data_IF_804859638609
#
_entry.id   IF_804859638609
#
_cell.length_a   1.000
_cell.length_b   1.000
_cell.length_c   1.000
_cell.angle_alpha   90.00
_cell.angle_beta   90.00
_cell.angle_gamma   90.00
#
_symmetry.space_group_name_H-M   'P 1'
#
loop_
_entity.id
_entity.type
_entity.pdbx_description
1 polymer ?
#
# COMPACT_ATOMS: atom_id res chain seq x y z
N UNK A 1 15.07 -37.68 50.54
CA UNK A 1 13.15 -37.15 49.58
C UNK A 1 13.73 -35.41 49.88
N UNK A 2 13.51 -35.40 48.31
CA UNK A 2 12.98 -33.92 48.06
C UNK A 2 14.30 -32.94 48.07
N UNK A 3 14.83 -32.71 46.73
CA UNK A 3 14.78 -32.01 45.78
C UNK A 3 14.11 -31.40 45.60
N UNK A 4 13.51 -29.82 44.96
CA UNK A 4 12.98 -28.73 44.81
C UNK A 4 12.83 -28.06 46.34
N UNK A 5 13.55 -26.66 46.10
CA UNK A 5 13.29 -25.54 46.49
C UNK A 5 14.82 -24.62 46.04
N UNK A 6 15.17 -25.14 44.60
CA UNK A 6 16.37 -24.37 44.13
C UNK A 6 15.51 -23.13 43.21
N UNK A 7 15.47 -22.01 43.31
CA UNK A 7 15.09 -20.97 42.75
C UNK A 7 14.93 -19.72 43.87
N UNK A 8 15.68 -19.36 44.52
CA UNK A 8 15.96 -18.11 45.49
C UNK A 8 16.73 -17.73 45.57
N UNK A 9 18.30 -17.79 45.13
CA UNK A 9 19.50 -17.62 45.19
C UNK A 9 20.12 -16.96 44.43
N UNK A 10 19.53 -16.24 43.01
CA UNK A 10 20.35 -15.71 42.31
C UNK A 10 20.00 -14.16 41.48
N UNK A 11 19.73 -13.29 42.45
CA UNK A 11 19.43 -12.18 42.09
C UNK A 11 19.74 -10.77 43.12
N UNK A 12 20.83 -11.17 43.72
CA UNK A 12 20.67 -10.23 45.12
C UNK A 12 22.58 -9.15 45.02
N UNK A 13 23.24 -10.00 43.73
CA UNK A 13 24.62 -9.19 43.40
C UNK A 13 24.38 -8.18 42.40
N UNK A 14 24.46 -6.99 42.03
CA UNK A 14 25.25 -6.47 41.27
C UNK A 14 24.91 -4.89 40.83
N UNK A 15 25.48 -4.19 42.04
CA UNK A 15 26.37 -3.03 41.36
C UNK A 15 25.58 -1.93 41.26
N UNK A 16 25.41 -0.89 41.99
CA UNK A 16 25.13 0.62 41.50
C UNK A 16 26.25 1.44 40.89
N UNK A 17 25.70 2.34 40.19
CA UNK A 17 26.84 3.69 39.74
C UNK A 17 26.70 3.56 38.06
N UNK A 18 25.38 4.97 37.71
CA UNK A 18 25.71 5.77 36.87
C UNK A 18 26.28 5.58 35.69
N UNK A 19 25.17 5.59 34.44
CA UNK A 19 25.08 6.33 33.19
C UNK A 19 23.67 7.54 33.28
N UNK A 20 24.16 8.21 32.78
CA UNK A 20 23.37 9.62 32.40
C UNK A 20 22.86 9.31 30.94
N UNK A 21 22.00 8.56 30.96
CA UNK A 21 22.15 8.43 29.49
C UNK A 21 20.76 9.29 28.95
N UNK A 22 21.22 10.33 28.15
CA UNK A 22 19.82 11.47 27.28
C UNK A 22 19.21 10.45 27.03
N UNK A 23 18.55 10.35 27.48
CA UNK A 23 17.12 9.83 26.58
C UNK A 23 16.55 11.01 25.26
N UNK A 24 16.84 11.30 24.36
CA UNK A 24 16.22 11.90 23.26
C UNK A 24 14.67 11.12 23.40
N UNK A 25 13.70 12.63 24.00
CA UNK A 25 12.67 12.40 23.65
C UNK A 25 12.05 12.08 22.53
N UNK A 26 12.07 10.82 21.66
CA UNK A 26 11.28 11.15 20.82
C UNK A 26 10.13 11.08 21.47
N UNK A 27 9.13 11.74 20.97
CA UNK A 27 7.89 12.71 21.49
C UNK A 27 7.14 11.18 20.77
N UNK A 28 6.53 10.41 21.58
CA UNK A 28 5.52 9.53 21.34
C UNK A 28 4.11 10.44 21.36
N UNK A 29 3.84 10.96 20.38
CA UNK A 29 2.23 11.46 20.12
C UNK A 29 1.89 10.04 20.82
N UNK A 30 1.11 10.89 21.99
CA UNK A 30 0.35 9.81 22.44
C UNK A 30 -0.87 9.42 21.32
N UNK A 31 -1.84 8.00 21.29
CA UNK A 31 -2.30 7.93 20.31
C UNK A 31 -3.34 8.55 20.35
N UNK A 32 -4.13 9.57 19.18
CA UNK A 32 -4.92 10.19 19.10
C UNK A 32 -5.91 9.16 18.74
N UNK A 33 -7.28 9.98 19.55
CA UNK A 33 -8.70 9.19 19.36
C UNK A 33 -8.76 8.22 18.03
N UNK A 34 -8.93 7.01 18.14
CA UNK A 34 -9.02 5.93 16.73
C UNK A 34 -10.54 5.97 16.23
N UNK A 35 -9.60 7.07 14.92
CA UNK A 35 -11.16 7.20 14.19
C UNK A 35 -10.97 5.62 13.23
N UNK A 36 -12.20 4.85 13.51
CA UNK A 36 -12.28 4.08 13.05
C UNK A 36 -12.58 4.11 11.43
N UNK A 37 -12.47 3.43 10.55
CA UNK A 37 -12.78 3.91 9.35
C UNK A 37 -14.35 3.66 9.47
N UNK A 38 -15.30 4.66 8.99
CA UNK A 38 -16.69 4.61 8.16
C UNK A 38 -16.23 3.69 6.77
N UNK A 39 -16.59 2.45 6.86
CA UNK A 39 -16.33 2.07 5.79
C UNK A 39 -17.50 2.23 4.87
N UNK A 40 -18.71 2.54 5.41
CA UNK A 40 -19.62 3.59 4.66
C UNK A 40 -19.91 4.16 3.56
N UNK A 41 -18.71 5.41 3.96
CA UNK A 41 -18.18 6.70 3.52
C UNK A 41 -16.87 7.34 3.47
N UNK A 42 -15.75 6.39 3.51
CA UNK A 42 -14.26 6.83 4.02
C UNK A 42 -14.24 7.98 3.01
N UNK A 43 -12.84 8.71 3.61
CA UNK A 43 -12.76 10.06 2.98
C UNK A 43 -12.00 9.34 1.60
N UNK A 44 -12.80 10.31 0.16
CA UNK A 44 -12.75 9.86 -0.96
C UNK A 44 -11.13 10.41 -1.68
N UNK A 45 -10.95 9.68 -3.04
CA UNK A 45 -9.86 9.84 -3.34
C UNK A 45 -9.34 11.37 -3.80
N UNK A 46 -10.62 11.67 -4.27
CA UNK A 46 -11.06 13.07 -4.74
C UNK A 46 -10.35 14.30 -3.51
N UNK A 47 -11.05 13.74 -2.17
CA UNK A 47 -10.78 15.44 -1.11
C UNK A 47 -9.34 14.63 -0.88
N UNK A 48 -8.95 13.67 -0.67
CA UNK A 48 -6.98 12.62 -0.46
C UNK A 48 -6.46 13.47 -1.30
N UNK A 49 -6.89 14.10 -2.63
CA UNK A 49 -5.66 14.53 -3.75
C UNK A 49 -5.84 16.29 -3.80
N UNK A 50 -7.12 16.04 -4.13
CA UNK A 50 -7.58 17.92 -4.59
C UNK A 50 -7.68 18.50 -3.59
N UNK A 51 -7.33 18.59 -2.36
CA UNK A 51 -7.50 19.64 -1.26
C UNK A 51 -5.89 20.06 -1.17
N UNK A 52 -4.79 19.41 -1.74
CA UNK A 52 -3.48 19.61 -1.65
C UNK A 52 -3.01 20.27 -2.36
N UNK A 53 -1.40 21.26 -2.02
CA UNK A 53 -1.45 22.11 -1.89
C UNK A 53 -0.74 22.36 -3.94
N UNK A 54 0.22 22.82 -4.72
CA UNK A 54 0.94 22.78 -5.68
C UNK A 54 1.72 21.21 -5.11
N UNK A 55 1.90 20.72 -6.56
CA UNK A 55 2.68 19.29 -6.61
C UNK A 55 4.35 20.42 -6.61
N UNK A 56 4.51 19.69 -5.27
CA UNK A 56 6.44 20.02 -4.70
C UNK A 56 7.04 19.57 -5.34
N UNK A 57 8.68 19.54 -5.83
CA UNK A 57 9.34 18.86 -5.57
C UNK A 57 9.83 18.21 -4.64
N UNK A 58 10.21 16.48 -4.97
CA UNK A 58 10.51 15.54 -3.31
C UNK A 58 11.43 16.74 -2.82
N UNK A 59 11.04 16.84 -1.25
CA UNK A 59 12.32 17.54 -0.45
C UNK A 59 13.51 16.27 -0.53
N UNK A 60 14.50 16.76 -0.50
CA UNK A 60 16.24 16.49 -0.46
C UNK A 60 16.63 15.52 0.71
N UNK A 61 15.56 15.31 1.32
CA UNK A 61 15.62 14.31 2.75
C UNK A 61 14.45 12.74 2.11
N UNK A 62 13.80 13.10 0.90
CA UNK A 62 13.44 12.02 0.32
C UNK A 62 14.37 11.52 -0.88
N UNK A 63 15.46 12.31 -0.98
CA UNK A 63 16.58 11.86 -2.54
C UNK A 63 17.48 10.69 -2.24
N UNK A 64 17.05 10.47 -0.28
CA UNK A 64 17.75 8.99 0.13
C UNK A 64 17.56 7.76 -0.32
N UNK A 65 16.08 7.90 -0.40
CA UNK A 65 15.77 6.42 -1.16
C UNK A 65 16.20 5.64 -2.09
N UNK A 66 17.49 5.99 -2.95
CA UNK A 66 18.21 4.94 -3.29
C UNK A 66 17.83 5.01 -5.15
N UNK A 67 16.94 5.49 -4.97
CA UNK A 67 16.37 5.72 -6.26
C UNK A 67 16.79 7.09 -7.08
N UNK A 68 17.58 6.88 -8.61
CA UNK A 68 17.48 7.90 -9.01
C UNK A 68 16.52 8.40 -10.21
N UNK A 69 15.66 9.19 -9.84
CA UNK A 69 14.60 9.74 -10.91
C UNK A 69 15.69 10.97 -11.25
N UNK A 70 15.01 10.91 -12.62
CA UNK A 70 15.34 12.39 -13.87
C UNK A 70 14.42 13.47 -13.89
N UNK A 71 14.77 14.31 -14.45
CA UNK A 71 14.02 15.25 -14.37
C UNK A 71 13.30 16.09 -13.41
N UNK A 72 12.45 17.37 -13.59
CA UNK A 72 11.93 18.15 -12.13
C UNK A 72 10.91 17.12 -11.71
N UNK A 73 10.61 16.47 -10.62
CA UNK A 73 9.64 16.06 -9.66
C UNK A 73 8.77 16.67 -9.64
N UNK A 74 7.44 15.91 -9.24
CA UNK A 74 5.88 16.64 -8.70
C UNK A 74 5.75 15.24 -8.23
N UNK A 75 5.45 15.02 -6.60
CA UNK A 75 4.65 14.46 -6.06
C UNK A 75 3.53 15.52 -5.92
N UNK A 76 2.53 14.38 -5.58
CA UNK A 76 1.42 14.82 -4.84
C UNK A 76 1.72 15.20 -3.06
N UNK A 77 2.31 16.78 -2.52
CA UNK A 77 2.65 16.62 -1.31
C UNK A 77 1.13 16.32 -0.54
N UNK A 78 1.29 15.99 0.51
CA UNK A 78 0.51 15.95 1.61
C UNK A 78 -0.85 14.82 1.18
N UNK A 79 -0.86 14.08 0.47
CA UNK A 79 -1.72 13.01 0.50
C UNK A 79 -1.78 12.34 2.12
N UNK A 80 -3.01 12.36 2.65
CA UNK A 80 -3.47 12.26 3.58
C UNK A 80 -3.98 10.50 3.86
N UNK A 81 -3.67 9.12 4.19
CA UNK A 81 -4.26 8.28 5.11
C UNK A 81 -5.75 8.22 4.63
N UNK A 82 -6.70 7.48 4.27
CA UNK A 82 -7.87 7.28 5.14
C UNK A 82 -8.22 7.23 6.23
N UNK A 83 -9.28 8.01 7.00
CA UNK A 83 -9.77 7.73 8.35
C UNK A 83 -9.43 5.99 8.81
N UNK A 84 -9.43 6.02 9.88
CA UNK A 84 -9.08 4.81 10.15
C UNK A 84 -7.94 3.22 9.47
N UNK A 85 -7.22 3.79 8.75
CA UNK A 85 -6.08 3.02 8.11
C UNK A 85 -5.64 2.37 9.08
N UNK A 86 -5.42 2.84 9.94
CA UNK A 86 -4.50 2.08 11.27
C UNK A 86 -5.25 0.96 11.82
N UNK A 87 -6.49 0.61 11.64
CA UNK A 87 -6.87 -0.34 12.27
C UNK A 87 -7.66 -1.00 11.09
N UNK A 88 -8.08 -0.56 9.84
CA UNK A 88 -7.66 -1.32 8.64
C UNK A 88 -6.64 -2.53 8.23
N UNK A 89 -5.22 -1.71 8.11
CA UNK A 89 -4.32 -2.21 8.41
C UNK A 89 -4.08 -3.35 9.31
N UNK A 90 -4.16 -2.93 10.79
CA UNK A 90 -4.53 -3.73 12.18
C UNK A 90 -2.74 -4.55 12.09
N UNK A 91 -2.65 -6.05 12.35
CA UNK A 91 -1.67 -6.09 12.28
C UNK A 91 -0.55 -6.23 11.17
N UNK A 92 -0.93 -6.03 9.83
CA UNK A 92 -0.41 -6.62 8.57
C UNK A 92 1.05 -5.58 8.50
N UNK A 93 2.22 -6.28 7.93
CA UNK A 93 3.72 -5.91 8.16
C UNK A 93 3.93 -6.06 6.73
N UNK A 94 2.98 -6.71 5.75
CA UNK A 94 3.61 -6.63 4.34
C UNK A 94 2.80 -7.68 3.15
N UNK A 95 2.51 -6.68 2.78
CA UNK A 95 2.01 -7.18 0.96
C UNK A 95 2.95 -7.57 0.39
N UNK A 96 1.61 -8.74 -0.45
CA UNK A 96 3.28 -9.36 -1.65
C UNK A 96 2.29 -8.82 -3.32
N UNK A 97 2.79 -8.17 -3.54
CA UNK A 97 2.61 -7.66 -5.26
C UNK A 97 3.21 -8.18 -7.11
N UNK A 98 2.14 -8.37 -7.59
CA UNK A 98 3.30 -8.65 -8.83
C UNK A 98 3.22 -7.34 -9.46
N UNK A 99 4.50 -7.75 -10.03
CA UNK A 99 4.85 -6.26 -11.16
C UNK A 99 5.07 -6.84 -12.28
N UNK A 100 4.85 -6.16 -13.23
CA UNK A 100 5.70 -5.99 -14.65
C UNK A 100 6.71 -5.25 -14.98
N UNK A 101 7.27 -6.36 -15.50
CA UNK A 101 9.30 -5.66 -15.61
C UNK A 101 9.99 -5.58 -14.29
N UNK A 102 10.90 -5.08 -14.77
CA UNK A 102 12.24 -4.74 -13.56
C UNK A 102 12.17 -3.65 -12.75
N UNK A 103 11.64 -3.45 -11.68
CA UNK A 103 11.59 -2.36 -10.53
C UNK A 103 13.01 -1.79 -10.86
N UNK A 104 14.03 -1.82 -10.68
CA UNK A 104 15.43 -1.04 -11.11
C UNK A 104 15.37 -0.36 -12.40
N UNK A 105 14.26 -0.24 -13.27
CA UNK A 105 13.85 0.66 -14.33
C UNK A 105 12.38 1.40 -13.94
N UNK A 106 11.90 0.67 -13.04
CA UNK A 106 10.66 1.61 -12.43
C UNK A 106 11.13 2.60 -11.21
N UNK A 107 11.86 3.70 -10.76
CA UNK A 107 12.57 4.30 -9.71
C UNK A 107 10.46 4.96 -9.24
N UNK A 108 9.62 5.59 -10.25
CA UNK A 108 8.25 5.59 -9.42
C UNK A 108 7.35 4.73 -8.59
N UNK A 109 7.16 3.05 -9.36
CA UNK A 109 6.86 2.28 -8.19
C UNK A 109 7.50 2.23 -6.92
N UNK A 110 9.13 2.06 -6.54
CA UNK A 110 9.74 2.02 -5.71
C UNK A 110 9.72 3.27 -5.00
N UNK A 111 9.26 4.38 -5.34
CA UNK A 111 9.80 5.79 -4.55
C UNK A 111 8.15 5.69 -3.80
N UNK A 112 6.69 5.33 -4.84
CA UNK A 112 5.44 5.18 -4.18
C UNK A 112 5.35 4.47 -3.12
N UNK A 113 5.96 2.96 -3.13
CA UNK A 113 6.30 2.09 -1.98
C UNK A 113 6.95 2.11 -0.66
N UNK A 114 8.13 3.25 -1.19
CA UNK A 114 9.01 3.11 -0.02
C UNK A 114 7.70 4.25 1.30
N UNK A 115 7.74 5.26 0.37
CA UNK A 115 6.60 6.56 0.35
C UNK A 115 5.18 5.88 1.88
N UNK A 116 4.61 4.94 1.18
CA UNK A 116 3.38 4.23 1.79
C UNK A 116 4.42 3.26 3.08
N UNK A 117 5.11 2.87 2.52
CA UNK A 117 6.04 1.54 4.00
C UNK A 117 6.44 2.75 5.20
N UNK A 118 6.62 4.49 4.61
CA UNK A 118 6.82 5.29 5.83
C UNK A 118 5.73 5.46 6.44
N UNK A 119 4.61 5.96 5.50
CA UNK A 119 3.41 6.26 6.08
C UNK A 119 2.45 5.02 6.90
N UNK A 120 2.83 4.20 6.45
CA UNK A 120 2.11 3.17 7.30
C UNK A 120 2.85 2.21 7.96
N UNK A 121 3.72 1.88 7.67
CA UNK A 121 4.62 0.73 8.51
C UNK A 121 4.25 -0.64 7.51
N UNK A 122 3.96 -0.15 6.46
CA UNK A 122 3.53 -1.89 5.47
C UNK A 122 4.64 -1.74 4.14
N UNK A 123 5.50 -2.60 4.76
CA UNK A 123 6.11 -3.20 3.17
C UNK A 123 5.71 -3.68 2.01
N UNK A 124 5.93 -3.01 0.73
CA UNK A 124 5.45 -3.80 -0.28
C UNK A 124 6.56 -4.88 -0.93
N UNK A 125 6.53 -6.25 -0.83
CA UNK A 125 7.37 -6.99 -2.10
C UNK A 125 6.67 -7.06 -3.37
N UNK A 126 7.33 -6.69 -4.13
CA UNK A 126 6.82 -7.11 -5.73
C UNK A 126 7.54 -8.26 -5.90
N UNK A 127 7.01 -9.44 -6.78
CA UNK A 127 7.19 -10.01 -7.87
C UNK A 127 7.45 -9.52 -8.92
N UNK A 128 8.60 -9.29 -9.16
CA UNK A 128 9.25 -8.90 -10.57
C UNK A 128 8.91 -10.16 -11.95
N UNK A 129 8.27 -9.93 -12.50
CA UNK A 129 8.04 -10.78 -14.17
C UNK A 129 7.84 -10.20 -14.86
N UNK A 130 8.14 -10.98 -16.57
CA UNK A 130 8.38 -10.65 -17.80
C UNK A 130 6.63 -10.64 -17.51
N UNK A 131 6.53 -9.47 -18.56
CA UNK A 131 5.03 -9.10 -18.73
C UNK A 131 4.07 -10.18 -19.52
N UNK A 132 4.64 -11.08 -20.50
CA UNK A 132 4.16 -12.61 -20.76
C UNK A 132 3.96 -13.58 -19.92
N UNK A 133 4.31 -13.36 -18.64
CA UNK A 133 4.00 -14.27 -17.21
C UNK A 133 2.89 -13.67 -16.58
N UNK A 134 2.68 -12.36 -16.66
CA UNK A 134 1.63 -11.62 -15.74
C UNK A 134 0.25 -12.60 -15.72
N UNK A 135 -0.54 -12.25 -16.79
CA UNK A 135 -1.36 -13.17 -16.96
C UNK A 135 -2.02 -14.60 -16.40
N UNK A 136 -0.79 -15.58 -17.49
CA UNK A 136 -1.19 -17.01 -16.58
C UNK A 136 -0.30 -17.05 -15.17
N UNK A 137 0.36 -16.17 -14.50
CA UNK A 137 0.61 -16.15 -13.05
C UNK A 137 -0.01 -15.95 -12.27
N UNK A 138 -0.76 -14.58 -12.84
CA UNK A 138 -1.84 -14.01 -11.94
C UNK A 138 -3.35 -15.24 -12.27
N UNK A 139 -3.36 -15.67 -13.05
CA UNK A 139 -4.52 -16.96 -13.12
C UNK A 139 -4.41 -18.12 -12.32
N UNK A 140 -3.55 -18.28 -12.27
CA UNK A 140 -2.58 -19.71 -11.98
C UNK A 140 -3.31 -19.70 -10.33
N UNK A 141 -2.33 -17.97 -10.20
CA UNK A 141 -2.58 -17.90 -8.68
C UNK A 141 -3.80 -17.75 -7.62
N UNK A 142 -4.91 -17.04 -8.68
CA UNK A 142 -6.09 -16.42 -8.51
C UNK A 142 -7.00 -18.37 -8.42
N UNK A 143 -7.06 -19.22 -9.46
CA UNK A 143 -7.66 -20.20 -9.79
C UNK A 143 -7.19 -21.10 -8.30
N UNK A 144 -5.92 -20.95 -7.66
CA UNK A 144 -5.26 -22.21 -6.79
C UNK A 144 -6.09 -21.42 -5.28
N UNK A 145 -6.55 -20.15 -5.09
CA UNK A 145 -7.17 -19.16 -4.55
C UNK A 145 -5.42 -19.38 -3.63
N UNK A 146 -4.11 -18.88 -3.97
CA UNK A 146 -3.28 -18.95 -3.30
C UNK A 146 -3.30 -17.71 -2.38
N UNK A 147 -3.18 -17.60 -1.02
CA UNK A 147 -2.98 -16.23 -0.65
C UNK A 147 -1.26 -16.11 -0.58
N UNK A 148 -0.11 -16.52 -1.64
CA UNK A 148 1.17 -16.07 -1.41
C UNK A 148 1.18 -14.57 -1.51
N UNK A 149 -0.13 -14.21 -2.41
CA UNK A 149 -0.01 -12.59 -3.36
C UNK A 149 -1.71 -11.91 -3.05
N UNK A 150 -0.93 -10.96 -2.63
CA UNK A 150 -2.47 -9.87 -2.16
C UNK A 150 -2.47 -8.67 -2.98
N UNK A 151 -1.86 -8.26 -4.33
CA UNK A 151 -2.69 -7.58 -4.84
C UNK A 151 -1.55 -8.19 -6.53
N UNK A 152 -2.69 -7.98 -7.77
CA UNK A 152 -2.06 -8.28 -8.83
C UNK A 152 -2.07 -7.40 -9.76
N UNK A 153 -0.77 -7.02 -10.69
CA UNK A 153 -0.84 -6.03 -11.53
C UNK A 153 -1.74 -6.67 -12.67
N UNK A 154 -2.40 -6.02 -13.59
CA UNK A 154 -3.29 -6.31 -14.58
C UNK A 154 -2.93 -5.46 -15.58
N UNK A 155 -2.51 -5.97 -16.96
CA UNK A 155 -2.26 -5.05 -17.89
C UNK A 155 -3.47 -4.87 -19.13
N UNK A 156 -3.93 -5.86 -19.11
CA UNK A 156 -5.49 -5.66 -19.86
C UNK A 156 -6.45 -5.73 -18.93
N UNK A 157 -6.70 -4.67 -18.36
CA UNK A 157 -7.65 -4.65 -17.25
C UNK A 157 -9.41 -4.47 -17.47
N UNK A 158 -9.37 -4.34 -19.00
CA UNK A 158 -10.99 -4.48 -19.29
C UNK A 158 -11.12 -6.23 -19.53
N UNK A 159 -10.55 -6.70 -19.91
CA UNK A 159 -10.68 -8.18 -20.23
C UNK A 159 -10.76 -8.83 -18.61
N UNK A 160 -9.26 -8.87 -18.18
CA UNK A 160 -8.26 -9.80 -16.87
C UNK A 160 -9.22 -9.11 -15.59
N UNK A 161 -9.88 -8.47 -15.52
CA UNK A 161 -10.31 -7.49 -14.49
C UNK A 161 -11.76 -8.64 -14.27
N UNK A 162 -12.44 -8.59 -15.74
CA UNK A 162 -13.68 -9.24 -16.12
C UNK A 162 -13.61 -10.50 -15.31
N UNK A 163 -12.96 -11.00 -16.13
CA UNK A 163 -12.11 -12.67 -15.80
C UNK A 163 -12.43 -13.10 -14.42
N UNK A 164 -11.18 -12.44 -13.96
CA UNK A 164 -10.92 -12.22 -12.35
C UNK A 164 -12.37 -12.39 -11.01
N UNK A 165 -12.97 -10.91 -11.57
CA UNK A 165 -14.40 -10.90 -11.29
C UNK A 165 -15.31 -12.17 -11.24
N UNK A 166 -15.49 -12.47 -12.35
CA UNK A 166 -16.70 -13.52 -12.59
C UNK A 166 -16.09 -14.52 -12.15
N UNK A 167 -14.92 -14.72 -11.66
CA UNK A 167 -14.44 -16.56 -10.89
C UNK A 167 -15.01 -15.65 -9.29
N UNK A 168 -14.68 -14.87 -9.35
CA UNK A 168 -14.82 -14.50 -7.77
C UNK A 168 -13.83 -14.40 -6.99
N UNK A 169 -12.41 -14.17 -7.56
CA UNK A 169 -11.32 -14.21 -7.27
C UNK A 169 -10.10 -13.07 -6.49
N UNK A 170 -11.10 -11.81 -6.81
CA UNK A 170 -10.62 -10.61 -6.50
C UNK A 170 -12.04 -9.90 -5.45
N UNK A 171 -11.41 -9.21 -4.70
CA UNK A 171 -12.13 -8.21 -3.59
C UNK A 171 -12.99 -7.13 -4.70
N UNK A 172 -13.98 -6.38 -4.46
CA UNK A 172 -14.80 -5.25 -4.78
C UNK A 172 -13.78 -4.06 -3.71
N UNK A 173 -13.68 -2.85 -4.36
CA UNK A 173 -13.07 -1.60 -3.67
C UNK A 173 -14.03 -0.86 -4.15
N UNK A 174 -15.44 -0.64 -4.34
CA UNK A 174 -16.12 0.68 -4.37
C UNK A 174 -16.12 1.80 -3.58
N UNK A 175 -15.52 1.38 -2.31
CA UNK A 175 -15.49 2.52 -1.29
C UNK A 175 -14.73 3.59 -1.66
N UNK A 176 -13.41 2.78 -2.78
CA UNK A 176 -12.48 3.68 -2.78
C UNK A 176 -12.68 4.63 -4.24
N UNK A 177 -13.85 4.40 -4.79
CA UNK A 177 -14.68 5.21 -5.81
C UNK A 177 -16.07 5.51 -5.67
N UNK A 178 -16.20 6.35 -4.76
CA UNK A 178 -17.47 6.89 -4.44
C UNK A 178 -18.22 8.42 -5.64
N UNK A 179 -19.66 8.28 -6.37
CA UNK A 179 -20.15 8.99 -7.66
C UNK A 179 -18.79 10.61 -7.65
N UNK A 180 -18.05 11.04 -6.69
CA UNK A 180 -17.37 12.18 -7.05
C UNK A 180 -16.04 11.77 -7.66
N UNK A 181 -15.14 10.81 -7.37
CA UNK A 181 -14.41 10.44 -7.49
C UNK A 181 -14.31 9.92 -9.64
N UNK A 182 -15.51 9.15 -9.69
CA UNK A 182 -15.49 9.24 -11.12
C UNK A 182 -14.82 10.53 -11.92
N UNK A 183 -15.45 11.87 -11.19
CA UNK A 183 -15.26 12.96 -12.46
C UNK A 183 -13.40 12.97 -12.51
N UNK A 184 -12.60 12.15 -11.74
CA UNK A 184 -11.12 12.64 -11.56
C UNK A 184 -10.91 11.75 -12.88
N UNK A 185 -11.50 10.99 -13.62
CA UNK A 185 -10.78 9.81 -14.40
C UNK A 185 -12.11 9.67 -15.62
N UNK A 186 -11.31 9.44 -17.00
CA UNK A 186 -12.13 9.61 -18.40
C UNK A 186 -12.64 8.22 -17.83
N UNK A 187 -13.94 8.07 -18.69
CA UNK A 187 -15.36 6.99 -18.53
C UNK A 187 -14.33 5.31 -19.12
N UNK A 188 -13.56 5.01 -20.16
CA UNK A 188 -12.35 4.69 -20.21
C UNK A 188 -12.02 3.96 -19.19
N UNK A 189 -11.26 4.46 -18.55
CA UNK A 189 -10.61 4.05 -17.26
C UNK A 189 -11.31 3.34 -16.26
N UNK A 190 -12.69 4.12 -15.65
CA UNK A 190 -13.57 3.80 -14.92
C UNK A 190 -14.09 2.29 -15.44
N UNK A 191 -14.15 2.22 -16.51
CA UNK A 191 -14.88 0.76 -17.55
C UNK A 191 -13.93 -0.23 -17.16
N UNK A 192 -12.24 0.26 -17.61
CA UNK A 192 -11.64 -0.70 -17.26
C UNK A 192 -11.21 -1.39 -15.83
N UNK A 193 -11.56 -0.33 -15.01
CA UNK A 193 -11.55 -0.86 -13.75
C UNK A 193 -12.76 -1.50 -13.00
N UNK A 194 -13.72 -1.58 -13.71
CA UNK A 194 -15.30 -2.33 -13.87
C UNK A 194 -15.23 -3.18 -13.98
N UNK A 195 -16.34 -4.49 -13.24
CA UNK A 195 -17.06 -5.15 -14.43
C UNK A 195 -18.38 -5.55 -14.67
N UNK A 196 -19.00 -6.29 -15.37
CA UNK A 196 -20.25 -6.29 -15.53
C UNK A 196 -21.25 -5.94 -14.62
N UNK A 197 -20.75 -6.43 -13.30
CA UNK A 197 -21.78 -6.65 -12.36
C UNK A 197 -21.38 -5.16 -11.87
N UNK A 198 -21.06 -4.16 -12.06
CA UNK A 198 -21.21 -2.67 -11.83
C UNK A 198 -20.05 -2.38 -11.14
N UNK A 199 -19.15 -3.52 -10.09
CA UNK A 199 -18.60 -3.11 -8.73
C UNK A 199 -17.01 -3.03 -9.37
N UNK A 200 -16.43 -1.84 -8.76
CA UNK A 200 -15.14 -1.53 -8.92
C UNK A 200 -14.06 -2.46 -8.29
N UNK A 201 -12.90 -2.94 -9.56
CA UNK A 201 -12.06 -4.30 -8.57
C UNK A 201 -10.26 -3.91 -8.87
N UNK A 202 -10.37 -2.50 -9.61
CA UNK A 202 -8.91 -2.45 -9.59
C UNK A 202 -8.77 -0.95 -9.59
N UNK A 203 -7.20 -0.25 -9.23
CA UNK A 203 -7.00 1.22 -8.95
C UNK A 203 -5.67 1.26 -10.09
N UNK A 204 -5.66 2.82 -10.98
CA UNK A 204 -5.25 3.10 -12.03
C UNK A 204 -3.98 3.16 -11.51
N UNK A 205 -2.94 2.41 -11.94
CA UNK A 205 -1.56 2.35 -11.72
C UNK A 205 -0.35 3.77 -12.55
N UNK A 206 -0.77 3.56 -13.85
CA UNK A 206 -0.50 4.65 -14.79
C UNK A 206 -1.50 4.30 -16.14
N UNK A 207 -1.59 5.78 -16.32
CA UNK A 207 -2.70 6.17 -17.60
C UNK A 207 -2.27 5.58 -19.20
N UNK A 208 -1.14 4.35 -19.24
CA UNK A 208 -1.03 3.77 -20.47
C UNK A 208 -2.50 3.32 -21.32
N UNK A 209 -2.97 2.83 -20.60
CA UNK A 209 -4.33 2.69 -20.67
C UNK A 209 -5.11 3.63 -21.89
N UNK A 210 -5.11 5.14 -21.54
CA UNK A 210 -5.45 6.11 -22.54
C UNK A 210 -5.47 6.03 -24.01
N UNK A 211 -4.43 5.25 -24.70
CA UNK A 211 -4.06 5.62 -25.61
C UNK A 211 -4.46 4.67 -26.87
N UNK A 212 -5.40 3.56 -26.29
CA UNK A 212 -6.09 2.74 -27.01
C UNK A 212 -7.76 2.71 -27.26
N UNK A 213 -7.66 4.01 -27.61
CA UNK A 213 -9.04 5.00 -27.48
C UNK A 213 -8.45 6.12 -28.47
#
# INVERSE_FOLDING_TARGET
MKKKILIIVLLCVVVTWSFASLTLTVASEEPGEIIEIDWNSPSSVFERITGQGPVEVIPPELEGYGVKLAGKKGMLTGYVLPEGWREAIGGVKKLVATNSGSLVHDPATVLNAKIFEKMTGVHIEFIEMKDELIWPKTLSAAMAKSTDVDLFYVDRAMIDTSILASGKWIHPIDELFPPEVHKLYPDGVLMSMSAKDGHFYAAPLTLWGEYLF
#
